data_IF_638141862952
#
_entry.id   IF_638141862952
#
_cell.length_a   1.000
_cell.length_b   1.000
_cell.length_c   1.000
_cell.angle_alpha   90.00
_cell.angle_beta   90.00
_cell.angle_gamma   90.00
#
_symmetry.space_group_name_H-M   'P 1'
#
loop_
_entity.id
_entity.type
_entity.pdbx_description
1 polymer ?
#
# COMPACT_ATOMS: atom_id res chain seq x y z
N UNK A 1 -20.48 -19.21 -32.33
CA UNK A 1 -19.43 -19.75 -31.34
C UNK A 1 -17.94 -18.95 -30.75
N UNK A 2 -17.27 -19.00 -32.28
CA UNK A 2 -15.96 -18.53 -32.14
C UNK A 2 -16.11 -16.97 -31.88
N UNK A 3 -17.25 -16.16 -32.32
CA UNK A 3 -17.24 -14.73 -31.80
C UNK A 3 -17.28 -14.36 -30.18
N UNK A 4 -18.05 -15.19 -29.82
CA UNK A 4 -18.15 -15.34 -27.91
C UNK A 4 -17.15 -15.65 -27.65
N UNK A 5 -16.23 -16.48 -27.64
CA UNK A 5 -15.03 -17.05 -27.53
C UNK A 5 -13.92 -15.58 -27.54
N UNK A 6 -13.62 -14.81 -28.79
CA UNK A 6 -13.20 -13.79 -29.04
C UNK A 6 -13.51 -12.82 -27.99
N UNK A 7 -14.56 -12.79 -27.72
CA UNK A 7 -15.40 -11.35 -26.83
C UNK A 7 -14.91 -11.98 -24.84
N UNK A 8 -14.59 -13.18 -25.07
CA UNK A 8 -14.50 -13.49 -23.47
C UNK A 8 -12.75 -12.99 -23.35
N UNK A 9 -11.81 -13.65 -24.14
CA UNK A 9 -10.59 -13.35 -24.17
C UNK A 9 -10.30 -11.70 -24.09
N UNK A 10 -10.68 -10.99 -25.24
CA UNK A 10 -11.27 -9.45 -24.96
C UNK A 10 -11.82 -8.95 -23.86
N UNK A 11 -12.45 -9.49 -23.22
CA UNK A 11 -12.59 -8.81 -21.95
C UNK A 11 -11.89 -9.01 -20.60
N UNK A 12 -10.81 -9.94 -20.61
CA UNK A 12 -10.22 -11.01 -19.64
C UNK A 12 -9.01 -9.99 -19.68
N UNK A 13 -8.42 -9.36 -21.06
CA UNK A 13 -6.91 -8.77 -21.52
C UNK A 13 -7.16 -7.04 -20.34
N UNK A 14 -8.38 -7.13 -20.94
CA UNK A 14 -8.84 -5.43 -20.23
C UNK A 14 -9.33 -5.16 -18.67
N UNK A 15 -9.79 -6.41 -17.83
CA UNK A 15 -9.34 -6.61 -16.91
C UNK A 15 -8.11 -6.74 -16.13
N UNK A 16 -7.45 -7.65 -16.67
CA UNK A 16 -5.74 -7.48 -16.30
C UNK A 16 -5.08 -6.10 -16.19
N UNK A 17 -5.51 -5.43 -17.40
CA UNK A 17 -4.56 -4.18 -17.48
C UNK A 17 -4.73 -3.01 -16.73
N UNK A 18 -6.06 -3.00 -16.09
CA UNK A 18 -7.27 -2.41 -15.35
C UNK A 18 -6.15 -2.76 -13.79
N UNK A 19 -6.32 -4.05 -13.32
CA UNK A 19 -5.12 -4.54 -12.26
C UNK A 19 -4.28 -4.31 -12.21
N UNK A 20 -3.21 -4.02 -13.34
CA UNK A 20 -1.62 -3.79 -13.28
C UNK A 20 -1.78 -1.88 -13.00
N UNK A 21 -2.61 -1.12 -13.97
CA UNK A 21 -2.35 0.49 -13.36
C UNK A 21 -2.87 0.72 -11.49
N UNK A 22 -3.59 -0.08 -11.00
CA UNK A 22 -4.48 0.33 -9.53
C UNK A 22 -3.08 -0.49 -9.40
N UNK A 23 -2.59 -1.51 -9.49
CA UNK A 23 -1.02 -1.74 -8.68
C UNK A 23 -0.01 -0.83 -8.69
N UNK A 24 0.24 -0.23 -9.86
CA UNK A 24 1.36 0.73 -9.76
C UNK A 24 1.16 2.02 -8.98
N UNK A 25 -0.40 2.02 -8.99
CA UNK A 25 -0.63 3.80 -8.20
C UNK A 25 -0.23 3.46 -6.49
N UNK A 26 -0.87 2.25 -6.32
CA UNK A 26 -0.50 1.78 -4.49
C UNK A 26 1.18 1.42 -3.98
N UNK A 27 1.52 1.07 -5.26
CA UNK A 27 3.20 1.11 -5.05
C UNK A 27 4.21 2.68 -5.28
N UNK A 28 3.43 3.19 -6.12
CA UNK A 28 3.80 4.97 -6.05
C UNK A 28 3.43 5.25 -4.94
N UNK A 29 2.11 5.31 -4.50
CA UNK A 29 1.92 5.71 -2.96
C UNK A 29 2.73 5.13 -1.78
N UNK A 30 2.71 3.87 -1.33
CA UNK A 30 3.50 3.22 -0.83
C UNK A 30 5.59 3.90 -0.52
N UNK A 31 6.27 4.11 -1.64
CA UNK A 31 7.49 4.64 -2.01
C UNK A 31 6.97 5.98 -1.92
N UNK A 32 6.56 7.12 -2.02
CA UNK A 32 5.97 7.97 -1.35
C UNK A 32 6.18 8.19 0.15
N UNK A 33 5.45 7.18 0.67
CA UNK A 33 5.34 7.67 2.26
C UNK A 33 6.67 7.01 2.90
N UNK A 34 7.48 5.88 2.32
CA UNK A 34 8.47 5.91 2.71
C UNK A 34 9.61 6.71 2.08
N UNK A 35 9.53 7.20 1.15
CA UNK A 35 10.75 8.97 1.07
C UNK A 35 10.19 9.58 1.77
N UNK A 36 8.89 9.52 2.75
CA UNK A 36 8.49 11.13 3.45
C UNK A 36 8.95 10.46 4.70
N UNK A 37 8.94 9.21 4.78
CA UNK A 37 9.96 8.89 6.47
C UNK A 37 11.36 8.99 6.46
N UNK A 38 12.01 9.29 5.36
CA UNK A 38 13.62 9.99 5.40
C UNK A 38 13.99 11.19 5.57
N UNK A 39 12.82 12.15 5.98
CA UNK A 39 12.54 13.70 6.39
C UNK A 39 12.71 13.97 7.66
N UNK A 40 12.29 12.89 8.16
CA UNK A 40 12.16 12.71 9.88
C UNK A 40 13.67 12.60 10.35
N UNK A 41 14.34 13.52 11.72
CA UNK A 41 15.48 13.51 12.04
C UNK A 41 15.46 12.58 12.87
N UNK A 42 16.07 11.10 12.14
CA UNK A 42 16.48 10.16 13.11
C UNK A 42 16.90 10.18 14.25
N UNK A 43 17.42 11.31 14.95
CA UNK A 43 17.42 11.28 16.60
C UNK A 43 16.75 11.38 17.67
N UNK A 44 15.52 11.80 17.14
CA UNK A 44 14.66 11.57 17.77
C UNK A 44 13.39 10.15 17.53
N UNK A 45 13.59 9.29 16.71
CA UNK A 45 12.71 7.87 16.93
C UNK A 45 13.44 6.88 16.84
N UNK A 46 13.28 6.22 17.39
CA UNK A 46 13.58 4.16 17.66
C UNK A 46 12.67 4.10 16.92
N UNK A 47 12.59 3.31 15.15
CA UNK A 47 11.81 2.54 14.44
C UNK A 47 10.39 3.41 14.09
N UNK A 48 10.35 3.92 12.65
CA UNK A 48 9.46 4.42 12.54
C UNK A 48 7.80 3.48 12.16
N UNK A 49 7.12 3.78 12.84
CA UNK A 49 5.82 3.10 12.57
C UNK A 49 5.06 3.48 11.97
N UNK A 50 4.25 2.43 10.92
CA UNK A 50 3.35 3.24 9.58
C UNK A 50 1.93 2.16 10.14
N UNK A 51 0.82 3.30 10.19
CA UNK A 51 -0.38 2.40 10.35
C UNK A 51 -1.10 2.41 9.14
N UNK A 52 -1.92 1.69 8.49
CA UNK A 52 -3.04 1.49 7.40
C UNK A 52 -4.04 1.58 7.91
N UNK A 53 -5.18 2.38 7.67
CA UNK A 53 -6.30 1.91 8.11
C UNK A 53 -7.32 1.73 6.64
N UNK A 54 -8.33 0.97 6.63
CA UNK A 54 -9.08 0.12 5.45
C UNK A 54 -8.45 -0.64 5.03
N UNK A 55 -9.08 -1.33 4.22
CA UNK A 55 -8.27 -2.18 2.77
C UNK A 55 -7.79 -1.69 1.65
N UNK A 56 -6.22 -1.84 1.54
CA UNK A 56 -5.60 -1.02 0.75
C UNK A 56 -4.30 -2.16 0.38
N UNK A 57 -4.26 -1.66 -0.89
CA UNK A 57 -2.30 -2.97 -1.55
C UNK A 57 -1.56 -1.49 -1.34
N UNK A 58 -1.59 -0.73 -0.65
CA UNK A 58 -0.18 0.16 0.02
C UNK A 58 0.14 -0.48 1.18
N UNK A 59 -1.09 -0.94 2.02
CA UNK A 59 -0.18 -2.00 3.43
C UNK A 59 0.50 -3.05 2.66
N UNK A 60 0.41 -3.63 1.58
CA UNK A 60 1.45 -4.99 1.24
C UNK A 60 2.66 -4.50 0.59
N UNK A 61 2.32 -3.19 0.12
CA UNK A 61 3.60 -2.38 -0.97
C UNK A 61 4.62 -1.40 0.16
N UNK A 62 4.09 -1.16 1.30
CA UNK A 62 4.65 -0.91 2.50
C UNK A 62 5.91 -1.89 3.42
N UNK A 63 4.56 -3.21 3.50
CA UNK A 63 5.13 -4.15 3.88
C UNK A 63 6.64 -4.67 3.08
N UNK A 64 6.23 -4.86 1.94
CA UNK A 64 7.49 -5.20 0.62
C UNK A 64 8.70 -4.60 1.09
N UNK A 65 8.34 -3.34 0.94
CA UNK A 65 9.27 -1.93 0.98
C UNK A 65 10.12 -2.33 2.54
N UNK A 66 9.18 -2.47 3.49
CA UNK A 66 9.57 -2.50 4.71
C UNK A 66 10.76 -4.09 4.45
N UNK A 67 10.91 -4.67 4.18
CA UNK A 67 11.51 -5.98 4.32
C UNK A 67 12.54 -5.84 3.57
N UNK A 68 12.69 -5.35 2.15
CA UNK A 68 13.61 -4.70 1.31
C UNK A 68 14.93 -3.31 2.22
N UNK A 69 14.57 -2.92 2.79
CA UNK A 69 15.16 -2.19 3.60
C UNK A 69 15.07 -2.68 4.97
N UNK A 70 15.57 -3.80 5.06
CA UNK A 70 15.83 -4.98 6.43
C UNK A 70 15.08 -4.52 7.73
N UNK A 71 13.77 -3.77 7.49
CA UNK A 71 12.71 -3.51 8.77
C UNK A 71 12.84 -1.81 9.01
N UNK A 72 13.80 -1.17 8.32
CA UNK A 72 14.09 -0.03 8.67
C UNK A 72 12.21 0.60 9.51
N UNK A 73 11.31 0.17 9.02
CA UNK A 73 10.46 0.82 9.54
C UNK A 73 9.60 -0.07 9.90
N UNK A 74 8.20 -0.14 10.86
CA UNK A 74 7.08 -1.12 11.09
C UNK A 74 6.32 -0.95 10.01
N UNK A 75 5.28 -1.51 9.78
CA UNK A 75 3.77 -1.39 9.17
C UNK A 75 2.81 -1.99 9.29
N UNK A 76 1.69 -1.62 9.71
CA UNK A 76 0.47 -2.51 10.47
C UNK A 76 -0.52 -1.79 9.82
N UNK A 77 -1.41 -2.92 9.56
CA UNK A 77 -3.17 -2.66 9.60
C UNK A 77 -3.82 -2.29 11.01
N UNK A 78 -4.26 -1.27 11.00
CA UNK A 78 -5.29 -0.66 11.99
C UNK A 78 -6.59 -1.16 12.00
N UNK A 79 -6.74 -1.60 13.17
CA UNK A 79 -8.18 -2.24 13.22
C UNK A 79 -8.68 -1.77 14.61
N UNK A 80 -7.68 -0.95 15.23
CA UNK A 80 -8.61 -0.37 16.59
C UNK A 80 -8.14 0.74 16.97
N UNK A 81 -8.50 1.56 17.77
CA UNK A 81 -8.12 2.98 17.80
C UNK A 81 -7.14 3.31 18.36
N UNK A 82 -7.03 2.46 19.43
CA UNK A 82 -5.52 2.19 20.23
C UNK A 82 -4.21 1.84 19.50
N UNK A 83 -4.60 1.10 18.58
CA UNK A 83 -3.61 1.19 17.66
C UNK A 83 -3.23 2.25 16.64
N UNK A 84 -3.74 3.65 16.67
CA UNK A 84 -3.22 4.48 16.10
C UNK A 84 -2.53 5.06 16.72
N UNK A 85 -2.72 5.83 18.16
CA UNK A 85 -1.20 5.99 19.35
C UNK A 85 -0.14 5.82 19.14
N UNK A 86 0.13 4.38 18.55
CA UNK A 86 1.36 3.93 18.61
C UNK A 86 2.20 3.95 17.38
N UNK A 87 1.32 5.02 16.66
CA UNK A 87 2.36 5.09 14.84
C UNK A 87 2.55 6.28 14.43
N UNK A 88 3.53 6.57 13.82
CA UNK A 88 3.88 8.11 13.73
C UNK A 88 3.57 8.83 12.40
N UNK A 89 3.04 7.82 11.83
CA UNK A 89 2.60 8.15 10.06
C UNK A 89 1.06 7.19 10.29
N UNK A 90 -0.04 7.42 9.51
CA UNK A 90 -1.24 7.22 9.40
C UNK A 90 -1.66 7.55 8.24
N UNK A 91 -2.11 6.35 7.59
CA UNK A 91 -2.02 6.22 5.84
C UNK A 91 -3.54 5.51 6.05
N UNK A 92 -5.07 6.20 5.83
CA UNK A 92 -6.29 6.08 5.47
C UNK A 92 -6.38 6.08 3.80
N UNK A 93 -6.74 4.63 4.02
CA UNK A 93 -6.67 4.06 2.52
C UNK A 93 -8.83 5.03 2.20
N UNK A 94 -8.76 5.70 0.99
CA UNK A 94 -9.89 6.60 0.74
C UNK A 94 -11.05 5.08 0.84
N UNK A 95 -12.08 5.05 1.38
CA UNK A 95 -13.21 4.29 1.34
C UNK A 95 -13.77 3.92 -0.14
N UNK A 96 -13.44 3.54 -1.06
CA UNK A 96 -13.96 2.88 -2.04
C UNK A 96 -15.14 1.68 -1.16
N UNK A 97 -16.61 2.27 -1.17
CA UNK A 97 -17.82 1.95 -1.40
C UNK A 97 -17.99 1.21 -2.21
#
# INVERSE_FOLDING_TARGET
MKTVLLSLHLYIIILSNKGQSVKKLEELKALYIFNFTKLFNREYQSNIKIGVIGNSQVLLSLQKISKLTNNSFDVKKISQQTSIEECNIIYIASSQN
#
